data_IF_328255919198
#
_entry.id   IF_328255919198
#
_cell.length_a   1.000
_cell.length_b   1.000
_cell.length_c   1.000
_cell.angle_alpha   90.00
_cell.angle_beta   90.00
_cell.angle_gamma   90.00
#
_symmetry.space_group_name_H-M   'P 1'
#
loop_
_entity.id
_entity.type
_entity.pdbx_description
1 polymer ?
#
# COMPACT_ATOMS: atom_id res chain seq x y z
N UNK A 1 -3.50 5.23 5.59
CA UNK A 1 -4.07 6.10 5.14
C UNK A 1 -4.57 6.90 5.26
N UNK A 2 -4.16 8.56 5.05
CA UNK A 2 -5.34 9.41 5.73
C UNK A 2 -6.32 10.29 4.79
N UNK A 3 -5.76 10.21 3.26
CA UNK A 3 -6.92 10.64 2.52
C UNK A 3 -6.55 9.89 1.11
N UNK A 4 -7.02 10.62 -0.05
CA UNK A 4 -6.95 10.08 -1.52
C UNK A 4 -6.33 11.39 -1.85
N UNK A 5 -5.73 11.51 -2.69
CA UNK A 5 -4.69 12.34 -3.76
C UNK A 5 -5.76 13.63 -4.57
N UNK A 6 -6.67 12.89 -5.29
CA UNK A 6 -7.98 13.53 -6.22
C UNK A 6 -8.69 14.62 -5.11
N UNK A 7 -8.99 14.08 -3.72
CA UNK A 7 -9.70 14.95 -2.17
C UNK A 7 -8.88 15.81 -1.94
N UNK A 8 -7.82 15.39 -1.43
CA UNK A 8 -6.59 16.32 -0.94
C UNK A 8 -5.86 17.37 -1.05
N UNK A 9 -5.82 17.27 -2.64
CA UNK A 9 -5.47 18.42 -3.57
C UNK A 9 -5.49 19.98 -3.25
N UNK A 10 -6.67 19.84 -3.15
CA UNK A 10 -7.13 21.66 -2.63
C UNK A 10 -6.94 21.54 -1.52
N UNK A 11 -6.49 21.14 -0.49
CA UNK A 11 -6.74 21.23 0.99
C UNK A 11 -4.95 21.60 1.28
N UNK A 12 -4.14 20.78 0.25
CA UNK A 12 -2.62 20.63 0.21
C UNK A 12 -2.68 22.04 -0.12
N UNK A 13 -3.20 22.52 -1.50
CA UNK A 13 -2.82 23.50 -2.30
C UNK A 13 -2.93 24.95 -1.33
N UNK A 14 -4.46 24.75 -0.45
CA UNK A 14 -4.49 26.22 0.31
C UNK A 14 -3.89 26.42 1.26
N UNK A 15 -3.32 25.01 2.04
CA UNK A 15 -2.22 24.79 2.93
C UNK A 15 -2.95 24.24 4.77
N UNK A 16 -4.25 23.84 4.27
CA UNK A 16 -5.01 23.55 5.45
C UNK A 16 -4.58 22.03 5.29
N UNK A 17 -3.93 21.40 4.95
CA UNK A 17 -3.45 20.54 5.30
C UNK A 17 -1.63 20.21 4.89
N UNK A 18 -0.84 19.68 5.36
CA UNK A 18 0.69 20.20 5.14
C UNK A 18 1.07 18.56 4.10
N UNK A 19 0.49 17.69 4.84
CA UNK A 19 0.74 16.20 4.11
C UNK A 19 -0.04 14.87 4.17
N UNK A 20 -0.21 14.24 3.03
CA UNK A 20 -1.06 13.05 3.28
C UNK A 20 -0.39 11.75 3.31
N UNK A 21 -0.71 10.66 3.94
CA UNK A 21 -0.03 9.18 3.76
C UNK A 21 -0.85 8.15 3.10
N UNK A 22 -0.41 7.21 2.23
CA UNK A 22 -1.99 6.63 1.75
C UNK A 22 -0.94 5.53 1.00
N UNK A 23 -1.67 4.69 0.09
CA UNK A 23 -1.12 3.73 -0.79
C UNK A 23 -1.32 3.52 -2.02
N UNK A 24 -1.10 2.59 -3.15
CA UNK A 24 -1.77 2.62 -4.72
C UNK A 24 -2.58 1.56 -4.45
N UNK A 25 -4.06 1.90 -4.88
CA UNK A 25 -4.99 0.74 -4.88
C UNK A 25 -4.91 -0.14 -5.58
N UNK A 26 -3.96 0.11 -6.84
CA UNK A 26 -4.09 -0.89 -7.91
C UNK A 26 -2.62 -1.83 -7.43
N UNK A 27 -1.87 -1.26 -7.35
CA UNK A 27 -0.58 -2.29 -6.35
C UNK A 27 -1.08 -2.93 -5.00
N UNK A 28 -1.80 -2.29 -4.17
CA UNK A 28 -2.52 -3.48 -3.18
C UNK A 28 -3.80 -4.58 -3.30
N UNK A 29 -4.35 -4.22 -4.65
CA UNK A 29 -5.26 -5.20 -5.37
C UNK A 29 -4.88 -6.21 -6.11
N UNK A 30 -3.07 -5.93 -6.66
CA UNK A 30 -2.47 -7.02 -7.43
C UNK A 30 -1.76 -7.92 -6.07
N UNK A 31 -1.13 -7.28 -5.33
CA UNK A 31 -0.74 -8.15 -3.76
C UNK A 31 -1.59 -8.95 -3.62
N UNK A 32 -2.81 -8.67 -3.41
CA UNK A 32 -4.18 -9.43 -3.11
C UNK A 32 -4.19 -11.01 -3.97
N UNK A 33 -4.41 -10.56 -5.63
CA UNK A 33 -4.23 -11.42 -6.07
C UNK A 33 -3.35 -12.24 -6.30
N UNK A 34 -2.24 -11.70 -6.40
CA UNK A 34 -0.80 -12.51 -6.24
C UNK A 34 -1.05 -13.68 -5.29
N UNK A 35 -1.26 -13.41 -3.60
CA UNK A 35 -2.01 -13.99 -2.78
C UNK A 35 -2.92 -15.43 -3.06
N UNK A 36 -3.78 -14.80 -3.22
CA UNK A 36 -4.69 -15.46 -3.75
C UNK A 36 -4.40 -16.81 -4.36
N UNK A 37 -3.54 -16.15 -6.31
CA UNK A 37 -2.99 -17.16 -6.32
C UNK A 37 -1.85 -18.32 -5.99
N UNK A 38 -1.00 -17.82 -5.24
CA UNK A 38 -0.76 -18.77 -4.71
C UNK A 38 -0.94 -19.86 -3.55
N UNK A 39 -2.00 -19.48 -2.85
CA UNK A 39 -2.70 -20.30 -1.83
C UNK A 39 -3.81 -21.29 -2.73
N UNK A 40 -4.37 -20.63 -3.88
CA UNK A 40 -5.49 -21.63 -4.97
C UNK A 40 -4.31 -22.84 -5.29
N UNK A 41 -2.73 -22.54 -5.69
CA UNK A 41 -1.57 -23.29 -6.00
C UNK A 41 -1.30 -24.45 -4.92
N UNK A 42 -1.75 -23.99 -3.77
CA UNK A 42 -1.55 -24.71 -2.33
C UNK A 42 -0.22 -24.41 -2.14
N UNK A 43 0.57 -23.33 -2.10
CA UNK A 43 1.40 -22.65 -1.64
C UNK A 43 0.91 -21.79 -0.18
N UNK A 44 1.92 -21.45 0.04
CA UNK A 44 1.57 -20.62 1.65
C UNK A 44 2.18 -18.91 1.82
N UNK A 45 1.26 -18.13 2.45
CA UNK A 45 2.00 -16.85 3.26
C UNK A 45 3.39 -16.75 3.98
N UNK A 46 4.27 -16.30 3.80
CA UNK A 46 5.26 -16.00 5.45
C UNK A 46 5.86 -15.20 5.23
N UNK A 47 6.37 -15.05 6.80
CA UNK A 47 7.61 -13.54 6.67
C UNK A 47 8.21 -13.60 5.20
N UNK A 48 8.86 -12.76 4.20
CA UNK A 48 10.10 -12.92 3.17
C UNK A 48 8.72 -13.18 2.07
N UNK A 49 7.52 -13.77 1.82
CA UNK A 49 7.10 -14.01 1.01
C UNK A 49 7.33 -12.51 -0.18
N UNK A 50 7.85 -13.17 -1.34
CA UNK A 50 7.43 -12.14 -2.63
C UNK A 50 6.28 -12.25 -3.35
N UNK A 51 5.51 -11.11 -3.78
CA UNK A 51 4.21 -11.11 -4.61
C UNK A 51 4.72 -11.00 -5.66
N UNK A 52 5.89 -10.12 -6.45
CA UNK A 52 6.69 -9.61 -7.60
C UNK A 52 5.56 -8.22 -7.95
N UNK A 53 5.15 -7.64 -6.66
CA UNK A 53 4.49 -6.40 -6.57
C UNK A 53 5.23 -5.15 -6.09
N UNK A 54 5.23 -4.51 -6.65
CA UNK A 54 5.86 -3.14 -5.98
C UNK A 54 5.95 -2.99 -4.60
N UNK A 55 6.57 -2.79 -3.60
CA UNK A 55 6.69 -2.65 -2.16
C UNK A 55 5.94 -3.63 -1.31
N UNK A 56 6.07 -4.51 -2.00
CA UNK A 56 5.59 -6.05 -1.65
C UNK A 56 6.53 -7.61 -1.60
N UNK A 57 7.63 -6.97 -2.59
CA UNK A 57 8.60 -8.52 -2.67
C UNK A 57 9.18 -8.77 -0.90
N UNK A 58 8.61 -8.49 0.19
CA UNK A 58 8.81 -9.03 1.07
C UNK A 58 8.31 -8.62 1.89
N UNK A 59 7.00 -9.35 2.15
CA UNK A 59 6.20 -9.20 3.40
C UNK A 59 6.72 -9.20 4.62
N UNK A 60 5.63 -8.65 5.69
CA UNK A 60 6.30 -8.38 7.21
C UNK A 60 5.12 -9.12 7.45
N UNK A 61 4.90 -10.09 8.39
CA UNK A 61 3.80 -10.55 9.14
C UNK A 61 3.66 -9.82 10.23
N UNK A 62 2.22 -9.20 10.67
CA UNK A 62 2.15 -8.64 11.81
C UNK A 62 1.91 -8.87 12.82
N UNK A 63 2.67 -8.98 14.27
CA UNK A 63 2.53 -9.79 15.34
C UNK A 63 1.35 -8.96 15.91
N UNK A 64 0.49 -10.61 16.78
CA UNK A 64 -0.89 -10.44 17.54
C UNK A 64 -1.74 -10.72 16.26
N UNK A 65 -1.45 -10.99 14.76
CA UNK A 65 -2.60 -11.07 13.91
C UNK A 65 -2.32 -12.66 13.06
N UNK A 66 -3.26 -13.47 13.00
CA UNK A 66 -3.44 -14.67 12.46
C UNK A 66 -2.54 -14.60 11.08
N UNK A 67 -3.48 -13.84 10.12
CA UNK A 67 -3.60 -13.49 8.68
C UNK A 67 -3.11 -11.92 8.19
N UNK A 68 -2.51 -11.30 8.86
CA UNK A 68 -1.98 -9.79 8.60
C UNK A 68 -0.95 -9.77 7.82
N UNK A 69 -0.73 -9.30 6.62
CA UNK A 69 0.80 -9.01 6.17
C UNK A 69 1.56 -7.78 5.95
N UNK A 70 2.13 -7.07 6.02
CA UNK A 70 2.14 -5.85 5.24
C UNK A 70 3.41 -5.70 4.55
N UNK A 71 3.55 -5.07 3.29
CA UNK A 71 4.40 -4.52 2.02
C UNK A 71 5.40 -3.06 2.63
N UNK A 72 6.11 -2.89 2.76
CA UNK A 72 6.85 -1.46 2.47
C UNK A 72 6.34 -0.29 1.19
N UNK A 73 5.10 -0.23 0.85
CA UNK A 73 3.95 0.33 -0.08
C UNK A 73 3.64 1.71 0.56
N UNK A 74 3.82 1.94 1.79
CA UNK A 74 3.13 3.11 2.41
C UNK A 74 3.87 4.66 0.98
N UNK A 75 2.82 5.25 0.77
CA UNK A 75 3.51 6.54 0.15
C UNK A 75 2.76 7.44 0.99
N UNK A 76 3.30 9.04 0.27
CA UNK A 76 3.07 9.97 1.09
C UNK A 76 3.41 11.08 -0.32
N UNK A 77 2.47 12.08 0.17
CA UNK A 77 2.29 13.19 -0.72
C UNK A 77 2.03 14.66 -0.10
N UNK A 78 2.42 16.21 -0.57
CA UNK A 78 2.84 17.39 0.00
C UNK A 78 2.19 17.80 -1.11
N UNK A 79 1.60 19.77 -1.14
CA UNK A 79 1.11 20.50 -1.70
C UNK A 79 2.27 20.30 -3.92
N UNK A 80 3.98 19.55 -3.21
CA UNK A 80 4.09 19.58 -4.55
C UNK A 80 4.36 18.51 -5.28
N UNK A 81 4.16 17.42 -4.50
CA UNK A 81 4.24 15.84 -4.86
C UNK A 81 2.53 15.17 -5.65
N UNK A 82 1.81 16.12 -4.66
CA UNK A 82 0.31 15.54 -5.07
C UNK A 82 -0.10 15.09 -6.12
N UNK A 83 0.32 16.11 -7.20
CA UNK A 83 0.23 15.93 -9.00
C UNK A 83 0.25 14.66 -9.31
N UNK A 84 1.22 14.03 -8.81
CA UNK A 84 2.02 12.74 -9.48
C UNK A 84 1.24 11.27 -9.17
N UNK A 85 0.08 11.68 -8.64
CA UNK A 85 -0.97 10.95 -7.77
C UNK A 85 -2.37 11.18 -8.78
#
# INVERSE_FOLDING_TARGET
GTAVPSVASGYLTDGSIDKIFFWDPAMAGEAQLQIALMLVQGGKIETGTNLNVPGYESLTKLDGYDNVFVGNAALEADANTVSQY
#
